data_IF_496411930402
#
_entry.id   IF_496411930402
#
_cell.length_a   1.000
_cell.length_b   1.000
_cell.length_c   1.000
_cell.angle_alpha   90.00
_cell.angle_beta   90.00
_cell.angle_gamma   90.00
#
_symmetry.space_group_name_H-M   'P 1'
#
loop_
_entity.id
_entity.type
_entity.pdbx_description
1 polymer ?
#
# COMPACT_ATOMS: atom_id res chain seq x y z
N UNK A 1 -34.03 -6.64 -30.61
CA UNK A 1 -32.70 -6.17 -30.72
C UNK A 1 -32.40 -5.19 -30.47
N UNK A 2 -32.41 -4.42 -29.48
CA UNK A 2 -31.80 -2.67 -29.22
C UNK A 2 -30.60 -2.57 -29.09
N UNK A 3 -29.37 -1.92 -29.68
CA UNK A 3 -28.29 -1.41 -29.28
C UNK A 3 -28.22 -0.28 -28.99
N UNK A 4 -28.29 -0.16 -27.60
CA UNK A 4 -27.89 1.20 -26.78
C UNK A 4 -26.17 1.19 -27.26
N UNK A 5 -26.14 2.10 -27.56
CA UNK A 5 -24.98 2.41 -28.01
C UNK A 5 -24.67 3.76 -26.64
N UNK A 6 -23.14 3.72 -26.23
CA UNK A 6 -22.56 3.93 -25.08
C UNK A 6 -22.81 5.69 -25.16
N UNK A 7 -23.19 6.48 -23.92
CA UNK A 7 -22.54 7.35 -23.60
C UNK A 7 -21.76 7.72 -22.64
N UNK A 8 -20.70 7.32 -22.65
CA UNK A 8 -19.37 7.77 -21.65
C UNK A 8 -19.16 8.95 -21.79
N UNK A 9 -19.99 10.48 -22.10
CA UNK A 9 -19.38 11.58 -22.43
C UNK A 9 -19.33 12.42 -20.92
N UNK A 10 -18.55 11.86 -19.71
CA UNK A 10 -18.48 12.54 -18.53
C UNK A 10 -17.43 13.84 -19.18
N UNK A 11 -18.10 15.00 -19.11
CA UNK A 11 -17.92 16.16 -19.23
C UNK A 11 -16.67 16.54 -18.60
N UNK A 12 -15.47 16.63 -19.25
CA UNK A 12 -14.22 17.40 -17.88
C UNK A 12 -14.31 18.11 -18.23
N UNK A 13 -14.85 18.89 -16.59
CA UNK A 13 -14.54 20.49 -16.43
C UNK A 13 -13.41 20.80 -17.20
N UNK A 14 -13.58 22.29 -17.50
CA UNK A 14 -12.78 22.89 -18.01
C UNK A 14 -11.01 23.45 -17.38
N UNK A 15 -10.32 22.77 -17.39
CA UNK A 15 -9.14 23.64 -16.31
C UNK A 15 -8.59 22.54 -14.84
N UNK A 16 -9.45 20.87 -15.39
CA UNK A 16 -9.01 19.98 -14.57
C UNK A 16 -7.32 20.03 -14.45
N UNK A 17 -6.91 19.73 -15.76
CA UNK A 17 -5.36 19.25 -16.27
C UNK A 17 -4.79 20.93 -15.40
N UNK A 18 -4.76 22.10 -15.41
CA UNK A 18 -4.06 22.93 -14.49
C UNK A 18 -4.22 23.01 -12.94
N UNK A 19 -5.45 22.63 -12.73
CA UNK A 19 -5.27 22.49 -11.48
C UNK A 19 -5.17 21.39 -10.64
N UNK A 20 -5.36 20.24 -11.48
CA UNK A 20 -4.43 18.73 -10.77
C UNK A 20 -3.06 19.09 -10.66
N UNK A 21 -2.25 20.01 -11.56
CA UNK A 21 -0.71 19.85 -11.60
C UNK A 21 -0.08 20.83 -10.80
N UNK A 22 -1.39 22.06 -10.30
CA UNK A 22 -0.96 22.81 -9.06
C UNK A 22 -1.32 22.08 -7.92
N UNK A 23 -2.04 21.24 -7.51
CA UNK A 23 -2.30 20.10 -6.51
C UNK A 23 -1.07 19.60 -6.32
N UNK A 24 -0.99 18.93 -7.36
CA UNK A 24 0.67 18.24 -7.14
C UNK A 24 1.65 18.60 -6.54
N UNK A 25 1.90 19.82 -7.15
CA UNK A 25 3.23 20.32 -7.04
C UNK A 25 3.15 21.19 -5.52
N UNK A 26 1.75 21.22 -5.03
CA UNK A 26 2.00 22.08 -3.95
C UNK A 26 1.88 21.02 -2.57
N UNK A 27 1.98 19.96 -3.45
CA UNK A 27 2.75 18.83 -2.15
C UNK A 27 4.00 18.61 -1.95
N UNK A 28 4.64 18.28 -3.61
CA UNK A 28 5.75 17.84 -3.15
C UNK A 28 6.22 18.45 -4.89
N UNK A 29 7.69 18.37 -5.41
CA UNK A 29 8.18 18.99 -6.51
C UNK A 29 7.71 17.49 -7.14
N UNK A 30 8.13 17.72 -8.24
CA UNK A 30 7.62 16.36 -9.32
C UNK A 30 7.78 17.26 -11.05
N UNK A 31 8.26 15.82 -11.62
CA UNK A 31 8.77 15.77 -13.29
C UNK A 31 7.52 15.62 -13.87
N UNK A 32 7.88 16.40 -15.61
CA UNK A 32 6.71 16.29 -16.47
C UNK A 32 5.98 14.88 -16.77
N UNK A 33 6.90 13.97 -16.17
CA UNK A 33 7.00 12.49 -16.44
C UNK A 33 5.56 11.67 -15.42
N UNK A 34 6.13 11.81 -14.48
CA UNK A 34 5.32 11.72 -12.88
C UNK A 34 4.22 12.42 -12.99
N UNK A 35 3.93 14.05 -13.53
CA UNK A 35 2.91 14.66 -13.58
C UNK A 35 1.71 14.08 -14.68
N UNK A 36 2.30 13.50 -15.93
CA UNK A 36 1.49 12.65 -16.92
C UNK A 36 0.94 11.75 -16.69
N UNK A 37 1.44 11.07 -16.08
CA UNK A 37 1.35 9.81 -15.60
C UNK A 37 0.13 9.48 -14.10
N UNK A 38 0.69 10.34 -13.44
CA UNK A 38 -0.40 10.72 -12.37
C UNK A 38 -1.83 11.44 -12.39
N UNK A 39 -1.92 12.16 -13.30
CA UNK A 39 -3.19 13.10 -14.45
C UNK A 39 -3.91 11.94 -15.48
N UNK A 40 -3.32 10.88 -15.70
CA UNK A 40 -3.81 10.47 -17.02
C UNK A 40 -3.65 11.08 -18.11
N UNK A 41 -3.23 12.13 -18.42
CA UNK A 41 -2.95 12.69 -19.91
C UNK A 41 -1.61 12.60 -20.26
N UNK A 42 -1.67 12.88 -21.89
CA UNK A 42 -0.15 13.04 -22.71
C UNK A 42 0.45 13.88 -21.88
N UNK A 43 2.18 14.03 -22.01
CA UNK A 43 3.06 14.58 -21.62
C UNK A 43 2.93 15.85 -22.44
N UNK A 44 2.38 15.96 -23.69
CA UNK A 44 1.88 16.96 -24.66
C UNK A 44 1.06 18.04 -23.64
N UNK A 45 0.26 17.42 -23.46
CA UNK A 45 -0.82 18.59 -22.56
C UNK A 45 -0.29 19.17 -21.42
N UNK A 46 0.38 18.00 -20.53
CA UNK A 46 1.28 18.55 -19.22
C UNK A 46 1.90 19.31 -19.32
N UNK A 47 3.03 19.24 -20.22
CA UNK A 47 4.04 19.90 -21.00
C UNK A 47 3.34 21.91 -20.98
N UNK A 48 2.25 21.44 -22.16
CA UNK A 48 1.55 23.02 -22.15
C UNK A 48 1.50 23.80 -20.98
N UNK A 49 1.10 22.94 -19.83
CA UNK A 49 0.18 24.07 -18.85
C UNK A 49 1.57 24.02 -17.97
N UNK A 50 2.55 23.27 -17.90
CA UNK A 50 3.48 23.43 -16.99
C UNK A 50 4.46 24.87 -17.64
N UNK A 51 4.25 25.04 -18.91
CA UNK A 51 5.20 26.17 -20.04
C UNK A 51 4.17 27.70 -19.76
N UNK A 52 2.19 27.26 -19.57
CA UNK A 52 2.08 28.67 -19.11
C UNK A 52 1.91 28.71 -17.54
N UNK A 53 2.09 27.67 -16.87
CA UNK A 53 2.39 27.81 -15.10
C UNK A 53 3.62 28.39 -14.00
N UNK A 54 5.17 28.06 -15.38
CA UNK A 54 6.22 28.83 -14.94
C UNK A 54 5.92 30.35 -16.11
N UNK A 55 5.26 30.43 -17.09
CA UNK A 55 5.39 32.09 -17.87
C UNK A 55 4.58 32.86 -16.84
N UNK A 56 3.90 32.60 -16.08
CA UNK A 56 2.74 33.17 -14.70
C UNK A 56 3.41 33.50 -13.75
N UNK A 57 4.93 32.55 -13.30
CA UNK A 57 5.36 32.40 -12.18
C UNK A 57 4.90 31.86 -11.10
N UNK A 58 3.76 30.99 -11.23
CA UNK A 58 3.13 29.79 -10.17
C UNK A 58 4.17 28.92 -9.66
N UNK A 59 4.73 28.41 -10.82
CA UNK A 59 5.63 27.42 -10.49
C UNK A 59 7.12 27.56 -11.23
N UNK A 60 7.82 26.92 -10.52
CA UNK A 60 9.57 27.36 -10.80
C UNK A 60 9.99 26.13 -11.06
N UNK A 61 11.35 25.42 -11.43
CA UNK A 61 12.37 24.56 -11.91
C UNK A 61 13.24 24.16 -10.35
N UNK A 62 13.28 23.12 -9.87
CA UNK A 62 13.79 23.42 -8.40
C UNK A 62 14.92 22.47 -8.64
N UNK A 63 15.16 21.55 -9.76
CA UNK A 63 16.24 20.59 -10.28
C UNK A 63 15.84 20.32 -11.40
N UNK A 64 17.21 20.09 -12.35
CA UNK A 64 17.57 19.11 -13.77
C UNK A 64 17.96 18.55 -13.98
N UNK A 65 17.81 17.08 -14.65
CA UNK A 65 18.53 15.94 -14.42
C UNK A 65 19.26 15.76 -15.78
N UNK A 66 19.91 14.93 -15.84
CA UNK A 66 20.48 15.00 -17.93
C UNK A 66 21.12 13.08 -17.25
N UNK A 67 19.88 12.82 -18.24
CA UNK A 67 20.35 11.52 -18.39
C UNK A 67 21.40 10.79 -19.30
N UNK A 68 21.51 9.47 -19.30
CA UNK A 68 22.30 9.20 -20.02
C UNK A 68 21.54 9.12 -21.76
N UNK A 69 22.64 9.77 -22.56
CA UNK A 69 22.23 10.33 -23.89
C UNK A 69 20.99 11.90 -24.12
N UNK A 70 21.81 12.63 -22.94
CA UNK A 70 21.59 14.13 -22.97
C UNK A 70 19.85 14.47 -22.81
N UNK A 71 18.99 13.76 -22.51
CA UNK A 71 17.43 13.56 -22.05
C UNK A 71 17.50 14.34 -20.59
N UNK A 72 17.18 15.18 -20.69
CA UNK A 72 16.87 16.48 -19.82
C UNK A 72 15.70 16.15 -18.78
N UNK A 73 15.51 16.04 -17.76
CA UNK A 73 14.29 15.84 -16.57
C UNK A 73 14.39 16.93 -16.22
N UNK A 74 13.57 17.80 -16.27
CA UNK A 74 13.12 18.85 -14.91
C UNK A 74 12.36 18.41 -13.83
N UNK A 75 12.29 18.89 -12.41
CA UNK A 75 11.79 18.57 -11.70
C UNK A 75 10.56 20.30 -11.15
N UNK A 76 9.18 19.87 -11.35
CA UNK A 76 9.02 21.62 -10.97
C UNK A 76 8.44 21.67 -9.56
N UNK A 77 8.44 22.51 -8.96
CA UNK A 77 7.65 23.22 -7.61
C UNK A 77 6.80 24.19 -7.97
N UNK A 78 5.73 24.17 -7.04
CA UNK A 78 4.86 25.65 -6.60
C UNK A 78 6.11 26.57 -6.41
N UNK A 79 6.01 28.21 -6.69
CA UNK A 79 6.78 29.45 -6.06
C UNK A 79 6.37 29.69 -4.93
N UNK A 80 7.20 29.83 -3.92
CA UNK A 80 6.83 30.38 -2.60
C UNK A 80 5.74 31.44 -2.67
N UNK A 81 4.55 31.29 -1.87
CA UNK A 81 3.89 32.64 -1.98
C UNK A 81 2.66 32.68 -2.66
N UNK A 82 2.78 31.09 -3.64
CA UNK A 82 1.51 30.86 -4.32
C UNK A 82 0.33 30.30 -3.65
N UNK A 83 -0.51 30.82 -4.21
CA UNK A 83 -2.28 30.26 -3.25
C UNK A 83 -2.37 28.85 -3.99
N UNK A 84 -2.69 27.47 -3.39
CA UNK A 84 -3.10 26.28 -3.49
C UNK A 84 -4.57 26.03 -3.82
N UNK A 85 -5.57 26.02 -4.09
CA UNK A 85 -7.07 25.95 -4.07
C UNK A 85 -6.61 24.04 -3.74
N UNK A 86 -6.73 23.94 -2.34
CA UNK A 86 -7.31 22.39 -1.95
C UNK A 86 -9.18 22.34 -2.56
N UNK A 87 -9.31 21.12 -2.55
CA UNK A 87 -10.52 20.73 -2.60
C UNK A 87 -11.31 21.86 -1.93
N UNK A 88 -12.46 21.68 -2.37
CA UNK A 88 -13.01 22.45 -1.04
C UNK A 88 -14.48 21.79 -0.21
N UNK A 89 -14.56 21.53 1.08
CA UNK A 89 -15.25 20.85 1.66
C UNK A 89 -16.07 19.72 1.24
N UNK A 90 -17.05 20.30 0.47
CA UNK A 90 -17.89 19.50 -0.17
C UNK A 90 -17.74 18.63 -1.25
N UNK A 91 -16.69 18.82 -2.01
CA UNK A 91 -15.77 17.74 -2.93
C UNK A 91 -15.02 16.83 -2.00
N UNK A 92 -14.92 17.33 -1.00
CA UNK A 92 -13.93 16.21 -0.12
C UNK A 92 -14.93 15.09 0.53
N UNK A 93 -16.43 15.73 1.21
CA UNK A 93 -17.40 14.57 1.59
C UNK A 93 -17.79 14.11 0.69
N UNK A 94 -18.41 14.39 -0.81
CA UNK A 94 -18.33 13.42 -2.12
C UNK A 94 -17.72 12.47 -2.03
N UNK A 95 -16.00 13.04 -1.92
CA UNK A 95 -15.18 11.34 -2.82
C UNK A 95 -15.10 10.76 -1.29
N UNK A 96 -15.40 11.33 -0.19
CA UNK A 96 -15.23 10.12 1.28
C UNK A 96 -17.16 9.41 0.88
N UNK A 97 -17.95 10.21 0.40
CA UNK A 97 -19.23 9.10 0.46
C UNK A 97 -18.97 8.31 -0.45
N UNK A 98 -18.29 8.43 -1.42
CA UNK A 98 -18.12 7.40 -2.54
C UNK A 98 -16.91 6.68 -2.30
N UNK A 99 -16.31 6.90 -1.63
CA UNK A 99 -15.54 5.73 -0.71
C UNK A 99 -16.07 4.64 -0.01
N UNK A 100 -16.63 4.92 0.99
CA UNK A 100 -17.71 4.34 2.21
C UNK A 100 -18.88 3.36 1.16
N UNK A 101 -19.50 3.41 -0.21
CA UNK A 101 -20.36 3.03 -1.06
C UNK A 101 -19.28 2.25 -2.06
N UNK A 102 -17.86 2.50 -2.34
CA UNK A 102 -17.08 1.46 -2.45
C UNK A 102 -17.01 -0.08 -1.93
N UNK A 103 -16.48 0.73 -0.43
CA UNK A 103 -16.56 -0.68 0.32
C UNK A 103 -17.18 -1.32 0.87
N UNK A 104 -18.55 -0.38 0.96
CA UNK A 104 -19.79 -1.44 1.13
C UNK A 104 -20.10 -2.46 0.29
N UNK A 105 -19.87 -2.29 -0.87
CA UNK A 105 -20.28 -2.64 -2.15
C UNK A 105 -19.35 -4.07 -2.13
N UNK A 106 -17.77 -3.82 -2.24
CA UNK A 106 -17.26 -4.91 -2.26
C UNK A 106 -16.95 -5.74 -1.32
N UNK A 107 -17.63 -5.58 0.15
CA UNK A 107 -17.23 -6.42 1.38
C UNK A 107 -19.02 -6.80 2.10
N UNK A 108 -19.77 -6.21 1.26
CA UNK A 108 -20.99 -7.32 1.42
C UNK A 108 -21.32 -8.38 2.17
N UNK A 109 -20.48 -9.44 1.12
CA UNK A 109 -20.84 -11.12 1.64
C UNK A 109 -19.66 -10.99 2.46
N UNK A 110 -18.71 -10.35 2.70
CA UNK A 110 -17.62 -10.99 3.91
C UNK A 110 -17.66 -11.33 5.86
N UNK A 111 -18.81 -10.29 6.08
CA UNK A 111 -19.52 -10.52 7.01
C UNK A 111 -20.09 -11.99 7.79
N UNK A 112 -20.60 -12.47 6.47
CA UNK A 112 -20.79 -13.88 6.68
C UNK A 112 -20.12 -15.06 6.09
N UNK A 113 -18.79 -14.47 5.86
CA UNK A 113 -17.65 -15.35 5.29
C UNK A 113 -16.95 -16.57 6.99
N UNK A 114 -16.97 -17.79 6.09
CA UNK A 114 -16.81 -18.92 7.01
C UNK A 114 -14.96 -18.95 6.90
N UNK A 115 -14.61 -17.94 5.94
CA UNK A 115 -13.00 -18.04 5.14
C UNK A 115 -12.43 -16.82 4.47
N UNK A 116 -11.53 -16.64 4.44
CA UNK A 116 -10.86 -15.28 3.93
C UNK A 116 -11.51 -15.42 2.66
N UNK A 117 -11.32 -14.42 2.15
CA UNK A 117 -11.61 -14.10 0.15
C UNK A 117 -10.53 -14.07 -0.27
N UNK A 118 -10.54 -14.60 -1.70
CA UNK A 118 -9.58 -14.35 -2.15
C UNK A 118 -8.36 -13.31 -2.17
N UNK A 119 -7.27 -13.16 -2.48
CA UNK A 119 -6.36 -11.98 -2.24
C UNK A 119 -6.73 -11.01 -3.55
N UNK A 120 -7.13 -11.11 -5.09
CA UNK A 120 -7.83 -10.83 -5.75
C UNK A 120 -9.21 -9.73 -4.98
N UNK A 121 -10.04 -10.47 -4.42
CA UNK A 121 -10.92 -9.20 -3.96
C UNK A 121 -10.43 -8.08 -2.94
N UNK A 122 -9.31 -8.48 -2.50
CA UNK A 122 -8.31 -7.18 -1.41
C UNK A 122 -7.91 -6.59 -2.65
N UNK A 123 -7.07 -6.59 -3.68
CA UNK A 123 -6.46 -6.16 -4.81
C UNK A 123 -7.38 -5.29 -5.56
N UNK A 124 -8.43 -5.90 -5.62
CA UNK A 124 -9.78 -4.90 -6.58
C UNK A 124 -9.91 -3.85 -5.95
N UNK A 125 -10.25 -3.84 -4.50
CA UNK A 125 -10.76 -3.35 -2.83
C UNK A 125 -9.82 -1.94 -2.87
N UNK A 126 -8.39 -2.54 -2.84
CA UNK A 126 -7.40 -1.49 -2.64
C UNK A 126 -7.27 -0.67 -3.70
N UNK A 127 -7.19 -1.33 -5.29
CA UNK A 127 -7.10 -0.48 -6.58
C UNK A 127 -8.33 1.02 -6.54
N UNK A 128 -9.80 0.39 -5.99
CA UNK A 128 -10.57 0.89 -6.20
C UNK A 128 -10.93 2.29 -4.91
N UNK A 129 -10.33 1.90 -3.99
CA UNK A 129 -10.30 2.98 -2.69
C UNK A 129 -8.79 3.83 -3.55
N UNK A 130 -7.79 3.45 -3.64
CA UNK A 130 -6.67 4.02 -3.76
C UNK A 130 -7.08 5.14 -5.27
N UNK A 131 -7.84 4.71 -6.39
CA UNK A 131 -8.65 5.40 -7.21
C UNK A 131 -9.19 6.76 -6.97
N UNK A 132 -9.55 6.44 -5.79
CA UNK A 132 -11.05 7.76 -4.76
C UNK A 132 -10.18 8.44 -4.11
N UNK A 133 -9.30 8.05 -3.53
CA UNK A 133 -8.57 8.35 -2.05
C UNK A 133 -6.79 9.51 -2.78
N UNK A 134 -6.89 9.44 -4.30
CA UNK A 134 -5.83 10.10 -5.11
C UNK A 134 -6.56 11.24 -5.51
N UNK A 135 -7.91 11.21 -5.64
CA UNK A 135 -8.50 12.44 -5.41
C UNK A 135 -8.94 13.84 -4.31
N UNK A 136 -8.65 12.62 -3.26
CA UNK A 136 -9.03 13.95 -1.95
C UNK A 136 -7.50 14.51 -1.28
N UNK A 137 -6.34 13.30 -1.28
CA UNK A 137 -5.29 13.90 -0.13
C UNK A 137 -3.94 12.87 -0.16
N UNK A 138 -3.08 13.06 -0.40
CA UNK A 138 -2.21 11.86 -0.24
C UNK A 138 -1.78 11.59 1.57
N UNK A 139 -2.14 12.74 1.81
CA UNK A 139 -1.80 12.79 3.80
C UNK A 139 -2.50 12.04 4.31
N UNK A 140 -4.36 11.79 4.50
CA UNK A 140 -4.95 11.04 4.98
C UNK A 140 -5.05 9.14 4.77
N UNK A 141 -4.59 9.20 3.21
CA UNK A 141 -4.38 8.01 2.86
C UNK A 141 -4.03 6.37 3.87
N UNK A 142 -3.13 7.09 4.75
CA UNK A 142 -2.40 6.17 5.74
C UNK A 142 -3.84 5.78 6.81
N UNK A 143 -4.15 6.78 7.28
CA UNK A 143 -5.32 6.14 8.58
C UNK A 143 -6.63 5.89 7.58
N UNK A 144 -6.91 6.30 6.86
CA UNK A 144 -8.10 5.73 5.55
C UNK A 144 -8.00 4.29 5.52
N UNK A 145 -6.94 4.30 5.15
CA UNK A 145 -6.30 2.58 4.52
C UNK A 145 -6.13 1.44 5.67
N UNK A 146 -5.73 2.25 6.76
CA UNK A 146 -6.11 1.66 8.06
C UNK A 146 -7.18 1.42 8.38
N UNK A 147 -8.38 2.11 8.67
CA UNK A 147 -8.98 2.21 9.05
C UNK A 147 -10.39 1.51 8.18
N UNK A 148 -9.94 1.20 6.82
CA UNK A 148 -10.71 0.38 5.82
C UNK A 148 -10.29 -1.13 6.04
N UNK A 149 -8.84 -1.46 5.96
CA UNK A 149 -8.60 -2.61 7.09
C UNK A 149 -9.18 -3.26 7.67
N UNK A 150 -8.99 -2.42 9.15
CA UNK A 150 -9.59 -2.96 10.51
C UNK A 150 -10.85 -3.05 10.22
N UNK A 151 -12.00 -2.16 9.38
CA UNK A 151 -13.08 -2.83 9.36
C UNK A 151 -13.50 -4.02 8.59
N UNK A 152 -12.90 -4.10 7.20
CA UNK A 152 -12.10 -5.57 7.30
C UNK A 152 -12.03 -7.04 7.91
N UNK A 153 -11.36 -6.53 8.52
CA UNK A 153 -10.77 -7.37 8.93
C UNK A 153 -11.65 -7.80 10.49
N UNK A 154 -12.11 -6.92 11.30
CA UNK A 154 -13.11 -7.03 11.99
C UNK A 154 -14.53 -7.99 11.48
N UNK A 155 -14.99 -7.80 10.27
CA UNK A 155 -15.93 -8.08 9.30
C UNK A 155 -15.80 -9.98 9.31
N UNK A 156 -14.08 -10.00 9.07
CA UNK A 156 -13.56 -11.47 8.86
C UNK A 156 -12.94 -11.79 9.83
N UNK A 157 -13.06 -11.61 11.27
CA UNK A 157 -12.19 -11.95 12.41
C UNK A 157 -12.91 -13.53 12.72
N UNK A 158 -14.49 -13.93 12.27
CA UNK A 158 -14.50 -15.54 12.62
C UNK A 158 -14.17 -16.40 11.70
N UNK A 159 -14.15 -15.73 10.60
CA UNK A 159 -12.74 -16.71 9.15
C UNK A 159 -11.50 -17.37 9.83
N UNK A 160 -11.00 -16.86 10.84
CA UNK A 160 -9.90 -17.42 11.43
C UNK A 160 -10.45 -17.59 12.68
N UNK A 161 -9.32 -19.32 13.06
CA UNK A 161 -10.18 -20.06 14.01
C UNK A 161 -8.84 -20.07 15.47
N UNK A 162 -8.06 -19.34 15.10
CA UNK A 162 -6.64 -19.13 16.15
C UNK A 162 -7.50 -18.77 17.91
N UNK A 163 -6.66 -19.87 18.78
CA UNK A 163 -8.04 -19.23 20.01
C UNK A 163 -7.01 -18.49 20.87
N UNK A 164 -5.94 -17.71 20.47
CA UNK A 164 -4.81 -16.98 21.17
C UNK A 164 -3.76 -16.26 19.94
N UNK A 165 -3.38 -15.20 20.56
CA UNK A 165 -2.68 -14.08 19.56
C UNK A 165 -1.91 -14.70 18.40
N UNK A 166 -0.70 -16.23 19.39
CA UNK A 166 0.15 -16.62 18.70
C UNK A 166 -0.75 -17.87 17.57
N UNK A 167 -1.46 -18.32 18.11
CA UNK A 167 -2.63 -19.36 17.03
C UNK A 167 -2.96 -18.40 15.91
N UNK A 168 -3.70 -17.67 16.11
CA UNK A 168 -4.10 -17.10 15.25
C UNK A 168 -3.09 -15.78 14.39
N UNK A 169 -2.12 -15.56 14.94
CA UNK A 169 -0.85 -15.24 13.44
C UNK A 169 -0.17 -15.94 12.85
N UNK A 170 -0.22 -17.39 13.45
CA UNK A 170 0.33 -18.73 12.80
C UNK A 170 -0.86 -18.91 11.61
N UNK A 171 -2.39 -18.62 11.63
CA UNK A 171 -3.26 -19.43 10.47
C UNK A 171 -3.36 -18.22 9.98
N UNK A 172 -3.06 -17.17 10.42
CA UNK A 172 -3.33 -15.45 9.19
C UNK A 172 -2.61 -15.69 7.96
N UNK A 173 -1.19 -16.47 8.65
CA UNK A 173 0.15 -16.49 7.60
C UNK A 173 0.21 -17.73 6.97
N UNK A 174 -0.52 -18.54 7.50
CA UNK A 174 -0.84 -20.33 6.52
C UNK A 174 -2.34 -19.38 5.31
N UNK A 175 -3.01 -18.87 6.10
CA UNK A 175 -4.35 -18.21 4.71
C UNK A 175 -3.83 -17.78 4.56
N UNK A 176 -3.07 -16.77 4.09
CA UNK A 176 -2.89 -15.56 3.59
C UNK A 176 -1.98 -16.06 2.46
N UNK A 177 -1.13 -16.77 2.76
CA UNK A 177 -0.42 -17.49 1.91
C UNK A 177 -1.02 -18.27 1.04
N UNK A 178 -2.13 -19.18 1.17
CA UNK A 178 -3.09 -20.35 0.56
C UNK A 178 -3.80 -19.60 -0.57
N UNK A 179 -4.21 -18.13 0.22
CA UNK A 179 -5.59 -17.03 -0.51
C UNK A 179 -4.52 -16.08 -1.59
N UNK A 180 -3.44 -16.26 -1.61
CA UNK A 180 -2.51 -14.81 -2.12
C UNK A 180 -2.76 -13.81 -2.11
N UNK A 181 -2.98 -13.21 -0.63
CA UNK A 181 -3.20 -12.32 -0.39
C UNK A 181 -1.75 -11.44 0.47
N UNK A 182 -0.69 -12.41 0.79
CA UNK A 182 0.55 -12.36 1.07
C UNK A 182 1.39 -13.83 1.33
N UNK A 183 2.65 -13.75 1.37
CA UNK A 183 3.48 -14.55 1.95
C UNK A 183 3.86 -14.46 3.23
N UNK A 184 3.31 -14.67 4.24
CA UNK A 184 3.63 -14.61 5.24
C UNK A 184 4.29 -15.45 6.43
N UNK A 185 5.08 -15.16 7.88
CA UNK A 185 5.76 -15.96 8.34
C UNK A 185 5.98 -15.53 10.10
N UNK A 186 5.90 -15.70 10.66
CA UNK A 186 5.81 -15.30 12.17
C UNK A 186 7.23 -15.88 13.09
N UNK A 187 7.66 -14.61 13.70
CA UNK A 187 8.52 -14.35 13.82
C UNK A 187 8.53 -14.44 15.61
N UNK A 188 8.89 -15.30 16.30
CA UNK A 188 8.83 -15.52 18.09
C UNK A 188 9.64 -15.40 18.55
N UNK A 189 9.31 -13.76 19.42
CA UNK A 189 10.31 -13.73 19.96
C UNK A 189 10.28 -14.19 22.04
N UNK A 190 10.91 -14.99 22.47
CA UNK A 190 11.10 -15.44 23.24
C UNK A 190 11.10 -14.67 24.35
N UNK A 191 10.52 -15.27 25.45
CA UNK A 191 10.26 -13.76 26.54
C UNK A 191 9.08 -13.50 26.76
N UNK A 192 8.34 -12.88 24.90
CA UNK A 192 7.16 -12.15 25.08
C UNK A 192 6.31 -11.90 24.74
N UNK A 193 5.15 -11.50 24.95
CA UNK A 193 3.80 -11.79 24.33
C UNK A 193 3.68 -11.74 23.14
N UNK A 194 4.30 -11.13 22.21
CA UNK A 194 4.69 -10.21 20.88
C UNK A 194 5.40 -11.00 19.91
N UNK A 195 4.20 -11.40 19.17
CA UNK A 195 5.12 -12.30 17.42
C UNK A 195 5.20 -11.05 16.68
N UNK A 196 5.82 -11.04 15.93
CA UNK A 196 6.08 -10.14 14.77
C UNK A 196 5.30 -11.35 13.61
N UNK A 197 4.50 -10.56 13.05
CA UNK A 197 4.37 -11.08 11.56
C UNK A 197 4.93 -10.51 10.46
N UNK A 198 5.48 -10.88 9.46
CA UNK A 198 5.83 -10.79 8.78
C UNK A 198 5.54 -11.08 6.83
N UNK A 199 5.31 -10.06 6.19
CA UNK A 199 4.36 -10.41 4.99
C UNK A 199 5.25 -9.92 3.59
N UNK A 200 5.44 -10.51 3.20
CA UNK A 200 6.20 -10.03 1.65
C UNK A 200 5.08 -10.43 0.41
N UNK A 201 5.13 -9.71 -0.62
CA UNK A 201 4.46 -10.45 -2.10
C UNK A 201 2.90 -9.27 -1.27
N UNK A 202 2.95 -8.64 -0.55
CA UNK A 202 1.88 -8.31 -0.02
C UNK A 202 0.37 -8.20 -1.67
N UNK A 203 -0.93 -8.61 -1.71
CA UNK A 203 -1.87 -7.98 -2.61
C UNK A 203 -1.12 -7.92 -3.99
N UNK A 204 -0.22 -9.14 -4.56
CA UNK A 204 0.71 -9.22 -5.79
C UNK A 204 1.68 -7.73 -5.88
N UNK A 205 1.91 -7.01 -4.90
CA UNK A 205 2.74 -6.18 -4.49
C UNK A 205 4.55 -6.56 -4.58
N UNK A 206 5.30 -6.40 -5.49
CA UNK A 206 6.44 -6.34 -5.15
C UNK A 206 7.38 -4.99 -4.74
N UNK A 207 6.73 -3.98 -5.27
CA UNK A 207 6.95 -2.38 -5.10
C UNK A 207 6.64 -1.41 -4.21
N UNK A 208 5.39 -1.61 -3.72
CA UNK A 208 4.72 -1.01 -2.88
C UNK A 208 4.21 -0.77 -1.95
N UNK A 209 5.00 -1.77 -0.56
CA UNK A 209 4.79 -2.26 0.74
C UNK A 209 3.78 -0.76 1.56
N UNK A 210 4.24 0.44 1.16
CA UNK A 210 3.22 1.57 1.57
C UNK A 210 1.72 1.60 1.56
N UNK A 211 0.64 0.99 0.79
CA UNK A 211 -0.26 0.99 1.21
C UNK A 211 -0.79 -0.43 1.45
N UNK A 212 -0.63 -1.31 0.91
CA UNK A 212 -1.41 -2.69 1.17
C UNK A 212 -0.46 -2.87 2.59
N UNK A 213 0.50 -2.54 3.04
CA UNK A 213 0.81 -2.83 4.15
C UNK A 213 -0.04 -1.85 5.41
N UNK A 214 -0.22 -0.95 5.03
CA UNK A 214 -1.30 0.01 5.89
C UNK A 214 -2.77 -0.66 5.89
N UNK A 215 -3.02 -0.80 4.97
CA UNK A 215 -4.30 -2.16 4.97
C UNK A 215 -4.35 -3.17 5.72
N UNK A 216 -3.31 -3.82 5.36
CA UNK A 216 -3.44 -4.65 6.25
C UNK A 216 -2.75 -4.65 7.61
N UNK A 217 -1.92 -3.69 8.03
CA UNK A 217 -1.78 -3.43 9.69
C UNK A 217 -3.08 -3.00 10.15
N UNK A 218 -3.88 -2.53 9.27
CA UNK A 218 -5.29 -2.19 9.78
C UNK A 218 -6.44 -3.84 9.98
N UNK A 219 -6.00 -4.15 8.75
CA UNK A 219 -6.82 -5.98 8.41
C UNK A 219 -6.31 -6.77 9.73
N UNK A 220 -5.35 -7.05 10.00
CA UNK A 220 -4.69 -7.78 11.29
C UNK A 220 -5.48 -7.53 12.70
N UNK A 221 -4.60 -5.49 13.10
CA UNK A 221 -5.62 -5.41 13.64
C UNK A 221 -7.10 -5.80 14.09
N UNK A 222 -8.11 -5.77 13.38
CA UNK A 222 -9.03 -6.06 12.93
C UNK A 222 -9.78 -7.42 13.29
N UNK A 223 -8.86 -8.28 13.17
CA UNK A 223 -8.81 -9.68 13.23
C UNK A 223 -8.71 -10.20 15.05
N UNK A 224 -7.74 -9.14 15.50
CA UNK A 224 -6.63 -9.91 16.44
C UNK A 224 -8.04 -8.92 17.78
N UNK A 225 -7.87 -7.92 17.68
CA UNK A 225 -8.77 -7.06 18.84
C UNK A 225 -9.97 -7.52 19.33
N UNK A 226 -10.84 -7.66 18.43
CA UNK A 226 -12.18 -8.63 18.41
C UNK A 226 -12.00 -10.03 19.65
N UNK A 227 -11.26 -10.56 18.85
CA UNK A 227 -11.06 -12.03 19.26
C UNK A 227 -10.36 -12.21 20.39
N UNK A 228 -9.20 -11.29 20.75
CA UNK A 228 -7.81 -11.27 22.28
C UNK A 228 -8.31 -9.94 22.73
N UNK A 229 -9.04 -8.95 22.83
CA UNK A 229 -9.73 -8.43 23.46
C UNK A 229 -8.52 -6.52 22.98
N UNK A 230 -9.28 -5.55 23.40
CA UNK A 230 -8.38 -4.29 22.84
C UNK A 230 -6.88 -3.69 23.23
N UNK A 231 -6.87 -4.58 24.39
CA UNK A 231 -5.30 -4.08 24.95
C UNK A 231 -4.20 -4.86 24.05
N UNK A 232 -4.80 -5.79 22.87
CA UNK A 232 -3.48 -6.15 21.69
C UNK A 232 -3.39 -4.83 21.46
N UNK A 233 -1.85 -4.83 20.86
CA UNK A 233 -1.63 -3.94 19.65
C UNK A 233 -0.97 -4.68 18.29
N UNK A 234 -1.01 -3.89 17.43
CA UNK A 234 -0.41 -3.94 15.90
C UNK A 234 0.15 -2.73 15.49
N UNK A 235 1.38 -2.80 15.51
CA UNK A 235 2.29 -1.86 15.22
C UNK A 235 3.32 -2.11 13.82
N UNK A 236 3.29 -1.42 13.01
CA UNK A 236 4.23 -1.18 12.27
C UNK A 236 5.25 -1.17 12.80
N UNK A 237 6.43 -2.39 12.49
CA UNK A 237 8.00 -1.91 12.22
C UNK A 237 8.51 -1.33 11.10
N UNK A 238 9.25 0.18 11.39
CA UNK A 238 9.55 0.85 10.46
C UNK A 238 11.54 -0.06 10.63
N UNK A 239 11.86 -0.91 9.34
CA UNK A 239 12.44 -1.49 9.17
C UNK A 239 12.88 -1.67 7.36
N UNK A 240 14.38 -1.07 7.01
CA UNK A 240 14.44 -0.71 5.95
C UNK A 240 14.38 -2.09 4.69
N UNK A 241 13.42 -3.05 5.28
CA UNK A 241 13.11 -4.21 4.44
C UNK A 241 12.18 -4.49 3.82
N UNK A 242 12.48 -4.96 2.35
CA UNK A 242 11.20 -4.87 1.17
C UNK A 242 9.61 -5.59 1.80
N UNK A 243 9.56 -5.38 2.59
CA UNK A 243 8.05 -6.17 3.55
C UNK A 243 7.33 -5.67 4.56
N UNK A 244 6.07 -6.02 5.18
CA UNK A 244 5.33 -5.66 6.17
C UNK A 244 5.93 -6.26 6.94
N UNK A 245 6.25 -5.75 8.23
CA UNK A 245 6.71 -6.04 9.61
C UNK A 245 5.77 -5.68 10.76
N UNK A 246 4.97 -6.35 11.24
CA UNK A 246 3.94 -6.13 12.34
C UNK A 246 4.41 -6.84 13.60
N UNK A 247 4.65 -5.91 14.65
CA UNK A 247 4.34 -6.39 15.81
C UNK A 247 2.84 -6.61 16.44
N UNK A 248 2.80 -7.79 16.54
CA UNK A 248 1.49 -7.90 17.88
C UNK A 248 1.57 -8.07 18.56
N UNK A 249 0.78 -7.65 19.86
CA UNK A 249 1.01 -8.38 21.10
C UNK A 249 -0.06 -7.39 21.84
N UNK A 250 0.88 -7.93 23.68
CA UNK A 250 0.57 -6.44 24.65
C UNK A 250 1.75 -5.79 24.90
N UNK A 251 1.88 -4.52 24.71
CA UNK A 251 2.80 -3.83 25.27
C UNK A 251 3.05 -3.86 26.51
N UNK A 252 4.02 -4.89 27.02
CA UNK A 252 4.27 -4.67 28.58
C UNK A 252 5.83 -5.02 28.81
N UNK A 253 6.76 -5.43 27.79
CA UNK A 253 7.89 -5.80 28.04
C UNK A 253 8.92 -5.55 27.29
N UNK A 254 8.72 -5.22 26.20
CA UNK A 254 9.63 -4.40 25.14
C UNK A 254 9.12 -3.49 24.64
N UNK A 255 10.57 -2.48 24.15
CA UNK A 255 10.47 -1.13 23.55
C UNK A 255 10.48 -1.52 22.22
N UNK A 256 9.65 -1.14 21.11
CA UNK A 256 9.94 -1.00 19.64
C UNK A 256 11.02 -0.73 19.13
N UNK A 257 12.10 -0.45 19.54
CA UNK A 257 13.53 -0.47 19.00
C UNK A 257 14.09 -1.35 19.33
N UNK A 258 13.95 -1.98 20.85
CA UNK A 258 14.43 -3.59 20.81
C UNK A 258 13.76 -4.85 20.08
N UNK A 259 12.70 -4.10 19.35
CA UNK A 259 12.14 -5.39 19.07
C UNK A 259 12.33 -5.29 17.38
N UNK A 260 12.58 -3.95 16.86
CA UNK A 260 13.26 -3.87 15.37
C UNK A 260 14.96 -4.25 15.78
N UNK A 261 15.65 -4.29 16.61
CA UNK A 261 17.17 -4.91 16.11
C UNK A 261 16.59 -6.26 16.49
N UNK A 262 15.42 -6.85 17.11
CA UNK A 262 15.76 -8.33 17.56
C UNK A 262 14.58 -8.87 15.99
N UNK A 263 14.20 -8.60 15.20
CA UNK A 263 14.07 -8.54 14.05
C UNK A 263 15.02 -8.60 12.90
N UNK A 264 15.85 -7.18 12.67
CA UNK A 264 17.12 -7.27 12.66
C UNK A 264 18.27 -8.65 12.22
N UNK A 265 18.46 -8.81 13.65
CA UNK A 265 19.61 -9.86 13.80
C UNK A 265 18.76 -11.30 14.00
N UNK A 266 17.31 -11.45 13.65
CA UNK A 266 16.85 -12.83 13.55
C UNK A 266 17.17 -13.88 12.36
N UNK A 267 17.51 -14.99 12.39
CA UNK A 267 18.37 -16.16 11.59
C UNK A 267 17.10 -16.69 10.67
N UNK A 268 16.56 -15.53 10.46
CA UNK A 268 15.22 -15.90 9.39
C UNK A 268 15.98 -15.56 8.23
N UNK A 269 16.63 -16.15 7.13
CA UNK A 269 17.00 -15.98 6.11
C UNK A 269 15.71 -15.63 5.44
N UNK A 270 15.68 -14.12 4.55
CA UNK A 270 14.46 -13.33 3.65
C UNK A 270 15.38 -15.00 2.89
N UNK A 271 13.77 -15.64 1.87
CA UNK A 271 14.41 -16.45 0.93
C UNK A 271 14.11 -15.77 -0.05
N UNK A 272 15.24 -14.89 -0.69
CA UNK A 272 14.74 -14.47 -2.13
C UNK A 272 16.30 -13.95 -2.31
N UNK A 273 17.26 -14.98 -2.72
CA UNK A 273 18.75 -15.48 -3.35
C UNK A 273 18.23 -16.06 -4.26
N UNK A 274 18.00 -16.12 -5.40
CA UNK A 274 18.59 -16.57 -7.01
C UNK A 274 19.91 -17.81 -6.75
N UNK A 275 20.04 -18.59 -6.65
CA UNK A 275 20.90 -19.71 -6.98
C UNK A 275 20.38 -20.39 -8.16
N UNK A 276 21.18 -19.74 -9.35
CA UNK A 276 21.45 -20.81 -10.16
C UNK A 276 23.01 -19.95 -10.21
N UNK A 277 23.82 -20.83 -9.95
CA UNK A 277 25.32 -21.16 -11.18
C UNK A 277 25.98 -21.80 -10.57
N UNK A 278 26.39 -23.55 -11.57
CA UNK A 278 27.35 -24.15 -11.33
C UNK A 278 27.42 -25.54 -10.32
N UNK A 279 27.21 -26.72 -10.60
CA UNK A 279 27.74 -27.18 -11.99
C UNK A 279 29.03 -27.01 -12.04
N UNK A 280 30.05 -27.94 -11.45
CA UNK A 280 31.09 -29.04 -11.81
C UNK A 280 31.76 -29.84 -10.51
N UNK A 281 31.40 -31.15 -10.57
CA UNK A 281 32.40 -31.93 -9.58
C UNK A 281 31.56 -33.36 -9.96
N UNK A 282 32.35 -33.90 -10.18
CA UNK A 282 33.17 -34.63 -10.57
C UNK A 282 33.41 -36.14 -11.31
N UNK A 283 34.09 -36.92 -11.78
CA UNK A 283 34.18 -37.99 -12.16
C UNK A 283 35.24 -38.53 -11.24
N UNK A 284 34.78 -39.57 -10.29
CA UNK A 284 35.45 -39.60 -9.48
C UNK A 284 35.65 -41.59 -9.00
N UNK A 285 36.48 -42.49 -9.63
CA UNK A 285 36.25 -43.97 -9.48
C UNK A 285 36.21 -44.56 -8.11
N UNK A 286 36.28 -45.66 -8.18
CA UNK A 286 36.78 -47.00 -6.79
C UNK A 286 35.71 -46.97 -5.82
N UNK A 287 35.42 -48.43 -6.40
CA UNK A 287 35.48 -49.38 -5.64
C UNK A 287 35.39 -49.80 -4.16
N UNK A 288 34.57 -50.54 -3.27
CA UNK A 288 34.77 -51.58 -3.07
C UNK A 288 33.65 -52.70 -2.37
N UNK A 289 32.91 -53.89 -2.44
CA UNK A 289 32.65 -54.76 -1.89
C UNK A 289 31.35 -54.85 -1.25
#
# INVERSE_FOLDING_TARGET
>A
MSAVANSFGVSVKKGWVRDGILRSLAREPSTLTALASALGVSKSTVNYHLANLLARGAIEIVDTRVGRGGVVSNEYSLKEGSLVILPSADEEEGELTSLEEVFDVETLLWGTASELPEGGRFELLLYKLFLRLFKISKSEHRTLLEGYGYRAGSMLSQAVRGRNARETLRELADEMGKREIASGQVIEIRGTRTGVLVLEKCLGSSDHPGYACRFLEGFIRGIVQPKHGAGQTVERLDVDLPACYLAVGRPRHASMDWLKEAVIHHPLKLVGGSSEEGGEGGEGEELER
#
